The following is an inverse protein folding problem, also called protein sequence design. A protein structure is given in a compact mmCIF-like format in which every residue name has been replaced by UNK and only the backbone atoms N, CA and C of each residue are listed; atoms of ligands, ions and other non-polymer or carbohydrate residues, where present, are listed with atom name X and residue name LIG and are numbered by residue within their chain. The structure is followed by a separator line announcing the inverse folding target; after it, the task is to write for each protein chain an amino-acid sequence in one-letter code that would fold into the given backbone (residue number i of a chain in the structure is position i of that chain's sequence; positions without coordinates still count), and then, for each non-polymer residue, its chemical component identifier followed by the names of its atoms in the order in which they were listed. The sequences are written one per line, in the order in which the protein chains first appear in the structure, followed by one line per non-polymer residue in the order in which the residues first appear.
data_IF_579351596542
#
_entry.id   IF_579351596542
#
_cell.length_a   1.000
_cell.length_b   1.000
_cell.length_c   1.000
_cell.angle_alpha   90.00
_cell.angle_beta   90.00
_cell.angle_gamma   90.00
#
_symmetry.space_group_name_H-M   'P 1'
#
loop_
_entity.id
_entity.type
_entity.pdbx_description
1 polymer ?
#
# COMPACT_ATOMS: atom_id res chain seq x y z
N UNK A 1 27.94 22.96 10.26
CA UNK A 1 27.00 22.06 9.75
C UNK A 1 26.65 22.71 8.31
N UNK A 2 27.02 22.77 6.89
CA UNK A 2 26.44 23.90 5.83
C UNK A 2 24.87 23.33 5.81
N UNK A 3 23.67 24.25 5.22
CA UNK A 3 22.35 24.03 5.25
C UNK A 3 22.43 23.20 4.04
N UNK A 4 21.26 22.14 3.88
CA UNK A 4 20.88 21.60 2.64
C UNK A 4 20.79 22.42 1.19
N UNK A 5 20.36 23.32 1.39
CA UNK A 5 20.57 24.72 -0.13
C UNK A 5 22.17 24.84 -0.13
N UNK A 6 23.42 25.15 0.85
CA UNK A 6 24.35 25.23 0.28
C UNK A 6 25.50 23.81 -0.20
N UNK A 7 25.12 22.73 0.07
CA UNK A 7 25.20 21.58 -0.68
C UNK A 7 24.81 21.21 -2.26
N UNK A 8 23.61 21.48 -2.04
CA UNK A 8 22.64 21.72 -3.55
C UNK A 8 23.58 22.92 -4.23
N UNK A 9 23.70 24.11 -3.87
CA UNK A 9 24.41 24.46 -4.50
C UNK A 9 25.51 24.00 -5.20
N UNK A 10 26.34 23.74 -4.07
CA UNK A 10 27.70 22.94 -4.19
C UNK A 10 27.72 21.97 -5.27
N UNK A 11 26.51 20.77 -5.75
CA UNK A 11 26.61 19.63 -6.73
C UNK A 11 26.44 20.86 -7.98
N UNK A 12 25.27 21.83 -8.20
CA UNK A 12 24.90 22.23 -9.81
C UNK A 12 26.53 23.15 -9.89
N UNK A 13 26.96 23.64 -8.78
CA UNK A 13 28.61 24.25 -9.37
C UNK A 13 29.41 23.40 -9.64
N UNK A 14 29.81 22.43 -9.17
CA UNK A 14 30.39 21.04 -9.62
C UNK A 14 30.13 20.51 -10.60
N UNK A 15 28.59 20.88 -11.62
CA UNK A 15 28.29 20.05 -12.52
C UNK A 15 27.99 18.84 -12.58
N UNK A 16 27.62 18.16 -11.26
CA UNK A 16 26.68 17.00 -10.97
C UNK A 16 25.56 17.57 -10.50
N UNK A 17 24.03 18.10 -11.29
CA UNK A 17 23.27 17.85 -10.99
C UNK A 17 22.27 16.36 -10.75
N UNK A 18 22.04 16.43 -9.42
CA UNK A 18 21.44 15.58 -9.22
C UNK A 18 19.97 15.09 -9.95
N UNK A 19 19.85 14.73 -10.61
CA UNK A 19 18.15 14.21 -11.67
C UNK A 19 17.59 13.13 -10.82
N UNK A 20 16.33 13.97 -9.72
CA UNK A 20 15.36 13.19 -8.27
C UNK A 20 14.20 12.78 -9.07
N UNK A 21 13.71 11.68 -9.14
CA UNK A 21 12.23 11.21 -9.82
C UNK A 21 12.05 10.95 -8.10
N UNK A 22 11.49 12.30 -7.35
CA UNK A 22 10.56 12.37 -6.42
C UNK A 22 8.84 12.24 -7.01
N UNK A 23 8.24 10.57 -6.16
CA UNK A 23 6.97 10.57 -6.44
C UNK A 23 6.50 10.68 -5.37
N UNK A 24 5.89 11.67 -5.16
CA UNK A 24 4.51 12.18 -3.87
C UNK A 24 3.43 10.90 -3.88
N UNK A 25 2.90 10.54 -2.80
CA UNK A 25 1.75 9.67 -2.58
C UNK A 25 0.62 10.20 -3.08
N UNK A 26 0.69 11.10 -4.15
CA UNK A 26 -0.53 11.35 -4.61
C UNK A 26 -1.25 10.49 -5.58
N UNK A 27 -2.09 10.57 -6.15
CA UNK A 27 -2.71 9.37 -7.06
C UNK A 27 -1.74 8.82 -7.70
N UNK A 28 -1.25 9.09 -8.54
CA UNK A 28 -0.31 8.31 -9.50
C UNK A 28 0.85 7.81 -9.05
N UNK A 29 1.16 8.51 -7.41
CA UNK A 29 2.44 7.95 -6.99
C UNK A 29 2.24 6.51 -6.06
N UNK A 30 1.03 6.71 -5.34
CA UNK A 30 0.80 5.75 -4.21
C UNK A 30 -0.37 4.76 -5.03
N UNK A 31 -0.73 4.78 -5.96
CA UNK A 31 -1.60 3.81 -6.88
C UNK A 31 -0.88 3.02 -7.97
N UNK A 32 -0.03 4.18 -8.68
CA UNK A 32 0.69 2.88 -10.04
C UNK A 32 1.65 2.59 -9.98
N UNK A 33 2.13 3.15 -9.28
CA UNK A 33 4.07 3.05 -9.13
C UNK A 33 4.45 2.00 -8.01
N UNK A 34 3.83 2.55 -6.74
CA UNK A 34 3.84 1.15 -6.00
C UNK A 34 3.43 -0.38 -5.94
N UNK A 35 2.76 -0.63 -7.19
CA UNK A 35 2.04 -1.60 -7.66
C UNK A 35 2.83 -1.85 -9.41
N UNK A 36 3.69 -0.56 -9.65
CA UNK A 36 4.31 -1.34 -10.57
C UNK A 36 5.96 -1.90 -10.39
N UNK A 37 6.03 -2.76 -9.42
CA UNK A 37 7.53 -2.88 -8.98
C UNK A 37 8.33 -3.20 -10.71
N UNK A 38 9.45 -3.18 -10.40
CA UNK A 38 10.70 -3.43 -11.44
C UNK A 38 10.82 -2.50 -12.79
N UNK A 39 9.47 -2.55 -13.14
CA UNK A 39 9.60 -1.41 -14.75
C UNK A 39 10.04 0.12 -13.93
N UNK A 40 9.40 0.64 -13.39
CA UNK A 40 9.72 2.19 -12.74
C UNK A 40 11.34 2.18 -12.36
N UNK A 41 11.84 1.57 -11.07
CA UNK A 41 12.74 1.57 -10.31
C UNK A 41 13.78 1.01 -10.69
N UNK A 42 13.66 -0.19 -11.68
CA UNK A 42 14.78 -0.61 -12.89
C UNK A 42 15.31 0.41 -14.10
N UNK A 43 13.99 0.84 -14.60
CA UNK A 43 14.38 1.88 -15.78
C UNK A 43 15.15 3.43 -14.86
N UNK A 44 14.51 3.40 -13.79
CA UNK A 44 15.37 4.53 -12.97
C UNK A 44 16.67 4.64 -12.93
N UNK A 45 17.05 2.87 -12.27
CA UNK A 45 18.55 2.93 -11.66
C UNK A 45 19.33 2.79 -13.27
N UNK A 46 18.73 1.74 -14.30
CA UNK A 46 19.07 2.09 -15.51
C UNK A 46 19.80 3.46 -16.09
N UNK A 47 18.61 4.40 -15.92
CA UNK A 47 18.96 5.77 -16.49
C UNK A 47 19.57 6.32 -15.07
N UNK A 48 20.23 6.10 -13.92
CA UNK A 48 20.81 6.98 -13.07
C UNK A 48 19.93 8.33 -12.19
N UNK A 49 18.80 7.81 -12.05
CA UNK A 49 17.78 8.32 -11.30
C UNK A 49 17.26 7.33 -9.62
N UNK A 50 17.16 7.87 -9.08
CA UNK A 50 16.88 6.98 -7.46
C UNK A 50 15.62 7.37 -7.79
N UNK A 51 14.37 6.57 -7.31
CA UNK A 51 13.32 6.18 -7.64
C UNK A 51 12.66 6.36 -5.57
N UNK A 52 12.09 6.85 -5.23
CA UNK A 52 11.64 7.35 -3.52
C UNK A 52 10.32 7.42 -3.09
N UNK A 53 9.68 6.30 -2.63
CA UNK A 53 8.27 6.90 -1.82
C UNK A 53 8.65 8.10 -1.00
N UNK A 54 7.62 9.13 -0.95
CA UNK A 54 8.07 10.51 -0.31
C UNK A 54 7.81 10.29 1.05
N UNK A 55 8.81 10.44 1.97
CA UNK A 55 9.02 10.34 3.28
C UNK A 55 7.74 11.24 3.81
N UNK A 56 6.80 11.46 5.02
CA UNK A 56 5.76 12.26 5.27
C UNK A 56 4.33 11.30 4.58
N UNK A 57 4.82 10.60 3.87
CA UNK A 57 2.97 9.25 4.06
C UNK A 57 3.62 8.12 4.59
N UNK A 58 2.49 7.47 5.11
CA UNK A 58 2.59 6.71 5.88
C UNK A 58 3.93 5.17 5.30
N UNK A 59 4.05 4.49 4.05
CA UNK A 59 4.24 3.47 3.55
C UNK A 59 6.10 4.01 3.86
N UNK A 60 6.86 5.64 3.84
CA UNK A 60 8.28 5.38 3.83
C UNK A 60 8.40 5.63 5.41
N UNK A 61 7.17 5.83 6.12
CA UNK A 61 7.62 6.07 7.54
C UNK A 61 7.46 4.73 8.21
N UNK A 62 6.83 3.92 7.74
CA UNK A 62 6.44 2.43 7.92
C UNK A 62 7.93 1.92 7.51
N UNK A 63 8.56 1.82 6.65
CA UNK A 63 9.65 1.46 5.77
C UNK A 63 11.03 1.54 6.64
N UNK A 64 11.03 2.96 6.98
CA UNK A 64 12.23 3.39 7.69
C UNK A 64 12.21 2.71 9.60
N UNK A 65 10.58 2.38 9.84
CA UNK A 65 10.23 1.76 11.13
C UNK A 65 10.72 0.21 10.85
N UNK A 66 10.40 -0.41 10.07
CA UNK A 66 10.78 -1.81 9.61
C UNK A 66 12.74 -1.84 9.53
N UNK A 67 12.90 -0.61 8.54
CA UNK A 67 14.77 -1.14 8.52
C UNK A 67 15.31 -0.93 9.61
N UNK A 68 14.84 0.17 10.66
CA UNK A 68 14.91 -0.08 12.16
C UNK A 68 14.76 -1.08 12.69
N UNK A 69 14.25 -2.06 12.96
CA UNK A 69 13.69 -3.33 13.47
C UNK A 69 14.48 -4.34 13.30
N UNK A 70 14.84 -4.15 12.08
CA UNK A 70 15.62 -5.87 11.30
C UNK A 70 17.30 -5.13 12.05
N UNK A 71 17.59 -3.96 11.46
CA UNK A 71 18.85 -3.43 11.43
C UNK A 71 19.15 -3.46 13.62
N UNK A 72 17.95 -3.46 14.11
CA UNK A 72 18.04 -3.90 15.41
C UNK A 72 18.07 -4.99 15.83
N UNK A 73 18.23 -6.38 15.03
CA UNK A 73 18.08 -7.69 14.77
C UNK A 73 16.74 -8.25 15.60
N UNK A 74 15.68 -7.25 15.55
CA UNK A 74 14.53 -7.98 16.10
C UNK A 74 13.85 -8.66 14.54
N UNK A 75 13.22 -9.70 14.79
CA UNK A 75 11.82 -9.96 13.43
C UNK A 75 10.65 -9.21 13.54
N UNK A 76 10.18 -9.11 12.22
CA UNK A 76 8.89 -7.65 11.89
C UNK A 76 7.67 -8.82 11.41
N UNK A 77 6.84 -9.35 12.50
CA UNK A 77 6.25 -9.44 12.78
C UNK A 77 4.32 -8.86 11.83
N UNK A 78 4.62 -7.94 12.22
CA UNK A 78 3.75 -7.00 11.06
C UNK A 78 4.04 -5.55 11.15
N UNK A 79 3.37 -4.82 9.96
CA UNK A 79 3.79 -3.50 10.11
C UNK A 79 2.35 -2.97 9.19
N UNK A 80 2.43 -1.48 9.78
CA UNK A 80 0.96 -1.12 9.12
C UNK A 80 0.49 0.42 9.37
N UNK A 81 -0.53 0.69 9.64
CA UNK A 81 -1.30 1.90 10.31
C UNK A 81 -2.28 1.73 10.81
N UNK A 82 -2.59 2.60 11.69
CA UNK A 82 -4.05 2.80 12.13
C UNK A 82 -5.19 3.72 11.13
N UNK A 83 -6.02 3.69 11.07
CA UNK A 83 -7.21 4.34 10.49
C UNK A 83 -8.74 4.15 10.94
N UNK A 84 -9.70 4.77 10.62
CA UNK A 84 -11.04 4.92 10.78
C UNK A 84 -11.87 3.94 9.95
N UNK A 85 -12.20 2.98 10.77
CA UNK A 85 -12.65 2.00 9.41
C UNK A 85 -14.29 1.29 9.79
N UNK A 86 -14.92 1.01 9.24
CA UNK A 86 -15.63 -0.37 9.41
C UNK A 86 -16.22 -1.30 8.29
N UNK A 87 -16.27 -2.33 7.87
CA UNK A 87 -16.17 -3.11 6.51
C UNK A 87 -17.38 -2.33 5.90
N UNK A 88 -18.44 -1.92 6.12
CA UNK A 88 -20.00 -1.02 5.92
C UNK A 88 -19.60 -0.15 4.83
N UNK A 89 -18.37 0.61 5.20
CA UNK A 89 -17.64 1.40 4.62
C UNK A 89 -17.05 1.23 3.38
N UNK A 90 -16.69 0.11 2.88
CA UNK A 90 -16.43 0.01 1.51
C UNK A 90 -17.50 0.11 0.28
N UNK A 91 -18.97 0.50 0.50
CA UNK A 91 -20.03 0.60 0.01
C UNK A 91 -19.82 2.15 0.67
N UNK A 92 -19.64 3.30 1.01
CA UNK A 92 -19.59 4.70 1.03
C UNK A 92 -19.28 4.96 -0.18
N UNK A 93 -19.63 6.30 -0.74
CA UNK A 93 -19.66 7.17 -1.60
C UNK A 93 -19.52 8.51 -1.37
N UNK A 94 -19.14 9.09 -2.62
CA UNK A 94 -18.93 10.71 -2.23
C UNK A 94 -20.18 11.32 -1.79
N UNK A 95 -21.53 10.95 -1.67
CA UNK A 95 -22.34 10.87 -1.44
C UNK A 95 -22.92 10.81 0.55
N UNK A 96 -22.06 9.89 0.42
CA UNK A 96 -22.48 9.18 2.12
C UNK A 96 -21.45 9.34 3.15
N UNK A 97 -20.02 9.67 2.39
CA UNK A 97 -18.80 10.07 3.24
C UNK A 97 -18.81 10.86 4.25
N UNK A 98 -19.75 12.06 4.19
CA UNK A 98 -20.08 12.98 5.05
C UNK A 98 -20.48 12.51 6.47
N UNK A 99 -21.66 11.83 6.13
CA UNK A 99 -22.38 11.04 7.60
C UNK A 99 -21.24 10.28 7.80
N UNK A 100 -20.75 9.77 8.02
CA UNK A 100 -19.14 9.07 8.48
C UNK A 100 -18.31 9.67 9.25
N UNK A 101 -18.02 10.89 9.07
CA UNK A 101 -16.75 11.59 9.39
C UNK A 101 -17.20 13.04 10.61
N UNK A 102 -18.67 12.93 10.50
CA UNK A 102 -19.61 13.95 11.83
C UNK A 102 -19.28 15.18 11.59
N UNK A 103 -18.60 15.65 10.27
CA UNK A 103 -18.75 16.94 10.10
C UNK A 103 -20.11 17.79 9.62
N UNK A 104 -20.45 19.12 10.44
CA UNK A 104 -21.43 20.20 10.29
C UNK A 104 -21.11 20.83 8.55
N UNK A 105 -22.89 21.07 8.01
CA UNK A 105 -22.73 21.45 7.15
C UNK A 105 -22.21 23.11 6.95
N UNK A 106 -21.89 23.72 7.80
CA UNK A 106 -21.26 25.07 7.56
C UNK A 106 -20.19 24.67 7.78
N UNK A 107 -18.83 23.47 8.20
CA UNK A 107 -17.78 23.05 8.33
C UNK A 107 -17.40 22.43 6.55
N UNK A 108 -18.50 22.03 5.97
CA UNK A 108 -18.35 21.40 4.84
C UNK A 108 -17.98 22.64 3.17
N UNK A 109 -19.36 23.85 4.10
CA UNK A 109 -19.22 25.26 2.99
C UNK A 109 -18.16 25.71 3.36
N UNK A 110 -17.04 25.65 4.20
CA UNK A 110 -15.76 26.58 4.85
C UNK A 110 -14.62 26.67 4.03
N UNK A 111 -14.83 25.10 3.81
CA UNK A 111 -13.09 24.48 3.03
C UNK A 111 -13.53 23.79 1.78
N UNK A 112 -12.37 23.46 1.32
CA UNK A 112 -12.10 22.61 0.30
C UNK A 112 -11.99 21.62 0.07
N UNK A 113 -13.03 20.63 0.66
CA UNK A 113 -13.21 19.22 0.72
C UNK A 113 -13.88 18.44 -0.21
N UNK A 114 -12.85 17.52 -1.02
CA UNK A 114 -13.07 16.31 -1.87
C UNK A 114 -13.80 14.97 -1.32
N UNK A 115 -14.86 14.83 -1.73
CA UNK A 115 -15.63 13.98 -1.53
C UNK A 115 -14.87 12.63 -1.55
N UNK A 116 -15.01 12.56 -3.05
CA UNK A 116 -13.83 11.18 -3.47
C UNK A 116 -12.82 10.76 -2.66
N UNK A 117 -11.72 11.92 -2.52
CA UNK A 117 -10.79 12.12 -1.88
C UNK A 117 -11.11 11.56 -0.47
N UNK A 118 -11.70 12.29 0.39
CA UNK A 118 -12.17 11.72 1.75
C UNK A 118 -12.49 10.34 1.61
N UNK A 119 -13.68 9.85 0.30
CA UNK A 119 -14.09 8.29 0.83
C UNK A 119 -13.21 7.49 0.62
N UNK A 120 -12.03 7.90 -0.45
CA UNK A 120 -10.84 6.87 -0.68
C UNK A 120 -10.05 6.30 0.95
N UNK A 121 -10.03 7.52 1.67
CA UNK A 121 -9.45 7.13 3.14
C UNK A 121 -10.60 6.05 3.60
N UNK A 122 -12.14 6.48 3.84
CA UNK A 122 -13.27 5.48 4.72
C UNK A 122 -13.20 4.02 4.10
N UNK A 123 -13.14 4.52 2.69
CA UNK A 123 -13.87 2.92 2.09
C UNK A 123 -12.45 2.12 1.99
N UNK A 124 -11.70 2.22 2.79
CA UNK A 124 -10.20 1.29 2.85
C UNK A 124 -9.71 1.44 1.53
N UNK A 125 -9.42 2.32 0.35
CA UNK A 125 -8.90 1.48 -0.57
C UNK A 125 -7.79 2.49 -0.46
N UNK A 126 -6.98 3.72 -0.05
CA UNK A 126 -5.85 3.97 0.35
C UNK A 126 -5.17 3.27 1.48
N UNK A 127 -5.92 2.96 2.27
CA UNK A 127 -5.30 1.95 3.26
C UNK A 127 -4.46 0.52 2.68
N UNK A 128 -5.31 0.14 1.70
CA UNK A 128 -4.81 -1.16 0.75
C UNK A 128 -3.86 -0.64 -0.15
N UNK A 129 -3.99 0.39 -0.82
CA UNK A 129 -2.85 1.01 -1.74
C UNK A 129 -1.23 1.20 -0.71
N UNK A 130 -1.57 1.63 0.48
CA UNK A 130 -0.41 1.86 1.24
C UNK A 130 0.26 0.67 1.44
N UNK A 131 -0.74 -0.13 2.27
CA UNK A 131 -0.24 -1.81 2.76
C UNK A 131 0.51 -2.49 1.27
N UNK A 132 -0.18 -2.43 0.23
CA UNK A 132 0.65 -3.02 -0.90
C UNK A 132 2.14 -2.48 -0.97
N UNK A 133 2.38 -0.88 -0.67
CA UNK A 133 3.71 -0.28 -1.09
C UNK A 133 4.55 -0.49 0.36
N UNK A 134 3.99 -0.79 1.42
CA UNK A 134 4.82 -1.54 2.44
C UNK A 134 5.05 -2.74 1.54
N UNK A 135 4.20 -3.64 2.10
CA UNK A 135 4.25 -4.98 1.41
C UNK A 135 5.80 -4.97 0.15
N UNK A 136 5.30 -4.37 -1.03
CA UNK A 136 6.22 -4.35 -1.91
C UNK A 136 7.17 -3.62 -1.53
N UNK A 137 7.83 -2.53 -1.08
CA UNK A 137 8.74 -1.85 0.23
C UNK A 137 9.53 -2.61 0.87
N UNK A 138 9.29 -3.50 1.43
CA UNK A 138 10.00 -3.70 3.45
C UNK A 138 9.89 -5.28 3.16
N UNK A 139 9.56 -5.75 1.86
CA UNK A 139 9.68 -7.52 1.61
C UNK A 139 8.96 -8.10 2.54
N UNK A 140 7.39 -7.79 2.98
CA UNK A 140 6.89 -8.66 3.54
C UNK A 140 5.12 -8.90 2.77
N UNK A 141 4.57 -9.70 3.21
CA UNK A 141 3.30 -10.50 2.49
C UNK A 141 2.31 -9.99 2.69
N UNK A 142 0.89 -9.62 1.87
CA UNK A 142 0.10 -9.38 2.13
C UNK A 142 -1.21 -10.52 2.52
N UNK A 143 -1.79 -10.63 3.76
CA UNK A 143 -2.79 -11.34 4.03
C UNK A 143 -3.82 -11.69 3.03
N UNK A 144 -4.12 -13.39 3.15
CA UNK A 144 -4.40 -14.23 1.82
C UNK A 144 -6.06 -13.25 1.39
N UNK A 145 -7.05 -13.00 2.26
CA UNK A 145 -8.28 -12.46 2.18
C UNK A 145 -8.22 -10.60 2.19
N UNK A 146 -7.13 -9.93 2.18
CA UNK A 146 -7.19 -8.76 2.45
C UNK A 146 -6.87 -8.46 3.43
N UNK A 147 -6.70 -7.30 3.86
CA UNK A 147 -7.17 -6.52 5.21
C UNK A 147 -7.83 -6.55 6.21
N UNK A 148 -7.66 -6.87 7.14
CA UNK A 148 -8.76 -7.66 8.21
C UNK A 148 -9.12 -6.38 9.23
N UNK A 149 -9.07 -4.99 9.13
CA UNK A 149 -8.83 -3.84 10.26
C UNK A 149 -9.91 -4.42 11.36
N UNK A 150 -8.35 -5.06 12.25
CA UNK A 150 -8.91 -5.33 13.62
C UNK A 150 -8.59 -3.65 14.37
N UNK A 151 -10.43 -4.04 15.41
CA UNK A 151 -10.46 -3.32 15.95
C UNK A 151 -9.10 -3.40 16.69
N UNK A 152 -8.47 -1.93 17.81
CA UNK A 152 -7.18 -1.89 18.02
C UNK A 152 -6.87 -1.08 19.15
N UNK A 153 -6.75 -0.51 19.90
CA UNK A 153 -6.23 0.85 20.87
C UNK A 153 -4.60 0.29 20.75
N UNK A 154 -3.89 1.53 20.34
CA UNK A 154 -2.76 1.65 20.44
C UNK A 154 -1.84 0.55 21.49
N UNK A 155 -1.86 0.39 22.52
CA UNK A 155 -1.48 -0.51 23.60
C UNK A 155 -1.88 -2.01 23.46
N UNK A 156 -2.79 -2.21 22.71
CA UNK A 156 -3.19 -3.31 22.39
C UNK A 156 -2.27 -4.14 21.05
N UNK A 157 -2.00 -3.37 20.46
CA UNK A 157 -1.17 -3.93 19.04
C UNK A 157 -0.36 -4.81 19.16
N UNK A 158 0.63 -4.63 20.64
CA UNK A 158 1.67 -6.71 20.36
C UNK A 158 0.48 -7.76 20.83
N UNK A 159 -0.50 -7.66 21.21
CA UNK A 159 -1.58 -8.56 21.81
C UNK A 159 -2.41 -8.71 20.60
N UNK A 160 -2.98 -7.77 19.59
CA UNK A 160 -3.80 -7.99 18.57
C UNK A 160 -3.33 -8.67 17.32
N UNK A 161 -1.97 -7.87 17.04
CA UNK A 161 -1.17 -7.98 15.90
C UNK A 161 0.32 -9.04 16.00
N UNK A 162 -0.48 -10.37 16.20
CA UNK A 162 0.81 -11.73 16.17
C UNK A 162 -0.34 -12.69 15.66
N UNK A 163 0.30 -13.81 15.23
CA UNK A 163 -0.13 -14.59 14.81
C UNK A 163 -1.10 -15.41 15.66
N UNK A 164 -2.56 -15.90 14.93
CA UNK A 164 -3.70 -16.59 15.60
C UNK A 164 -2.79 -17.23 16.55
N UNK A 165 -2.12 -18.34 16.30
CA UNK A 165 -1.24 -19.28 17.25
C UNK A 165 -0.58 -18.66 18.58
N UNK A 166 -0.53 -17.86 18.21
CA UNK A 166 0.20 -16.79 19.66
C UNK A 166 -1.13 -16.05 20.35
N UNK A 167 -2.49 -16.51 20.02
CA UNK A 167 -3.37 -15.80 20.19
C UNK A 167 -3.99 -14.17 20.19
N UNK A 168 -3.43 -13.98 18.85
CA UNK A 168 -3.13 -12.96 18.00
C UNK A 168 -4.40 -12.56 17.09
N UNK A 169 -4.39 -12.47 15.44
CA UNK A 169 -5.56 -11.86 15.13
C UNK A 169 -4.90 -12.06 13.37
N UNK A 170 -3.86 -12.13 13.30
CA UNK A 170 -2.84 -11.96 12.14
C UNK A 170 -2.71 -13.98 11.72
N UNK A 171 -2.92 -13.94 10.36
CA UNK A 171 -2.71 -15.17 9.69
C UNK A 171 -1.21 -15.45 9.78
N UNK A 172 -0.58 -15.03 9.68
CA UNK A 172 0.95 -14.98 9.66
C UNK A 172 1.99 -14.04 10.20
N UNK A 173 3.19 -13.94 9.99
CA UNK A 173 4.03 -13.28 9.94
C UNK A 173 4.75 -12.65 8.99
N UNK A 174 5.92 -11.54 9.03
CA UNK A 174 6.05 -11.32 7.76
C UNK A 174 4.97 -10.36 7.28
N UNK A 175 4.11 -9.67 7.85
CA UNK A 175 2.49 -9.65 7.40
C UNK A 175 2.44 -7.70 6.98
N UNK A 176 1.65 -7.40 6.72
CA UNK A 176 0.98 -6.06 6.25
C UNK A 176 -0.85 -6.71 7.04
N UNK A 177 -0.71 -5.19 7.93
CA UNK A 177 -2.04 -5.13 8.32
C UNK A 177 -2.27 -3.56 8.52
N UNK A 178 -3.56 -3.32 8.69
CA UNK A 178 -4.06 -1.86 8.91
C UNK A 178 -5.19 -2.11 10.34
N UNK A 179 -5.11 -1.44 11.02
CA UNK A 179 -5.98 -1.82 12.55
C UNK A 179 -7.31 -0.27 12.58
N UNK A 180 -8.42 -0.70 12.79
CA UNK A 180 -9.56 -0.12 13.12
C UNK A 180 -9.48 0.58 14.52
N UNK A 181 -9.22 2.35 14.64
CA UNK A 181 -10.11 2.75 16.00
C UNK A 181 -11.36 2.57 16.17
N UNK A 182 -12.52 2.02 15.23
CA UNK A 182 -14.04 1.55 15.77
C UNK A 182 -14.00 0.42 16.03
N UNK A 183 -14.86 0.53 17.38
CA UNK A 183 -15.32 -1.41 17.20
C UNK A 183 -16.66 -1.54 16.44
N UNK A 184 -16.57 -2.45 16.27
CA UNK A 184 -18.14 -3.46 15.46
C UNK A 184 -19.26 -3.11 16.98
N UNK A 185 -20.66 -2.76 16.15
CA UNK A 185 -21.73 -2.74 17.18
C UNK A 185 -21.99 -3.57 17.49
N UNK A 186 -21.44 -4.25 17.78
CA UNK A 186 -21.62 -6.26 18.51
C UNK A 186 -21.76 -6.04 20.36
N UNK A 187 -22.96 -6.45 20.95
CA UNK A 187 -23.12 -6.50 22.73
C UNK A 187 -22.06 -7.19 22.85
N UNK A 188 -20.74 -6.56 23.43
CA UNK A 188 -20.13 -6.97 24.55
C UNK A 188 -18.66 -7.92 23.97
N UNK A 189 -18.13 -7.69 23.08
CA UNK A 189 -16.86 -8.16 22.49
C UNK A 189 -15.93 -7.30 22.55
N UNK A 190 -15.70 -6.10 24.50
CA UNK A 190 -14.28 -6.29 24.63
C UNK A 190 -13.25 -7.60 25.20
N UNK A 191 -12.18 -8.22 23.90
CA UNK A 191 -11.33 -8.99 24.16
C UNK A 191 -10.38 -8.41 25.10
N UNK A 192 -10.44 -8.06 26.17
CA UNK A 192 -9.29 -7.49 27.08
C UNK A 192 -8.33 -8.76 27.17
N UNK A 193 -7.21 -8.40 26.43
CA UNK A 193 -5.88 -9.38 26.53
C UNK A 193 -5.55 -8.96 27.39
N UNK A 194 -5.64 -9.96 28.56
CA UNK A 194 -5.23 -10.11 29.89
C UNK A 194 -4.09 -10.45 30.09
N UNK A 195 -3.12 -10.70 29.09
CA UNK A 195 -1.65 -11.09 29.21
C UNK A 195 -1.05 -10.39 28.24
N UNK A 196 -0.16 -9.91 29.21
CA UNK A 196 1.38 -8.49 28.48
C UNK A 196 2.23 -9.73 27.63
N UNK A 197 2.53 -9.63 26.74
CA UNK A 197 3.19 -10.45 25.67
C UNK A 197 4.44 -10.18 26.28
N UNK A 198 5.46 -10.97 26.45
CA UNK A 198 6.60 -10.64 26.75
C UNK A 198 7.75 -10.84 25.66
N UNK A 199 6.83 -11.32 24.81
CA UNK A 199 8.05 -11.41 23.29
C UNK A 199 7.76 -10.89 22.02
N UNK A 200 6.69 -10.04 22.16
CA UNK A 200 6.21 -9.14 20.81
C UNK A 200 6.10 -7.45 21.69
N UNK A 201 6.48 -6.62 20.98
CA UNK A 201 6.43 -5.03 21.35
C UNK A 201 6.36 -4.42 19.99
N UNK A 202 5.56 -3.25 20.58
CA UNK A 202 4.98 -2.71 18.94
C UNK A 202 5.73 -1.26 19.53
N UNK A 203 6.66 -0.90 18.24
CA UNK A 203 6.80 0.52 17.50
C UNK A 203 5.57 1.40 16.98
N UNK A 204 5.12 2.64 17.58
CA UNK A 204 4.45 3.44 17.09
C UNK A 204 4.64 5.18 17.08
N UNK A 205 4.54 5.35 15.62
CA UNK A 205 4.68 6.43 15.40
C UNK A 205 3.05 7.49 15.45
N UNK A 206 2.63 8.69 16.45
CA UNK A 206 1.50 9.56 16.45
C UNK A 206 1.70 10.28 15.20
N UNK A 207 2.51 10.51 14.58
CA UNK A 207 1.91 11.62 13.79
C UNK A 207 2.74 11.11 11.92
N UNK A 208 2.48 12.03 11.59
CA UNK A 208 3.01 12.08 9.77
C UNK A 208 2.52 13.31 9.30
N UNK A 209 3.44 14.12 8.86
CA UNK A 209 3.34 15.17 8.31
C UNK A 209 2.84 15.30 7.05
N UNK A 210 2.88 14.64 6.02
CA UNK A 210 2.56 14.56 4.61
C UNK A 210 3.90 15.02 3.90
N UNK A 211 2.96 16.73 3.48
CA UNK A 211 4.10 17.51 2.33
C UNK A 211 5.33 18.21 3.18
N UNK A 212 4.89 18.42 4.39
CA UNK A 212 6.26 18.88 5.61
C UNK A 212 7.10 18.55 5.70
N UNK A 213 7.23 16.65 5.44
CA UNK A 213 8.21 15.78 5.75
C UNK A 213 9.04 15.66 4.15
N UNK A 214 8.59 15.96 3.16
CA UNK A 214 9.42 16.00 2.01
C UNK A 214 10.37 16.12 1.37
N UNK A 215 11.11 17.08 2.35
CA UNK A 215 12.40 17.94 2.46
C UNK A 215 13.76 16.71 2.75
N UNK A 216 12.94 15.86 3.57
CA UNK A 216 13.76 14.59 4.39
C UNK A 216 14.05 13.64 2.98
N UNK A 217 13.35 13.15 2.20
CA UNK A 217 13.62 12.54 1.09
C UNK A 217 14.65 12.87 -0.07
N UNK A 218 14.34 14.25 0.31
CA UNK A 218 15.56 15.36 -0.96
C UNK A 218 16.44 14.98 -0.58
N UNK A 219 16.56 15.66 0.90
CA UNK A 219 17.67 15.74 1.66
C UNK A 219 18.28 13.95 1.76
N UNK A 220 18.10 13.17 1.97
CA UNK A 220 18.88 12.05 1.91
C UNK A 220 19.05 11.39 0.83
N UNK A 221 18.08 11.44 -0.81
CA UNK A 221 19.11 11.41 -1.74
C UNK A 221 19.89 11.89 -2.17
N UNK A 222 19.97 13.34 -2.18
CA UNK A 222 21.09 14.21 -2.14
C UNK A 222 22.44 14.01 -1.86
N UNK A 223 22.19 13.69 -0.09
CA UNK A 223 23.44 13.93 0.39
C UNK A 223 24.30 12.33 0.98
N UNK A 224 23.14 11.31 0.69
CA UNK A 224 23.37 9.83 0.56
C UNK A 224 23.08 8.98 -0.31
N UNK A 225 22.84 9.37 -1.33
CA UNK A 225 21.95 8.88 -2.90
C UNK A 225 20.82 7.63 -1.90
N UNK A 226 20.74 7.58 -0.77
CA UNK A 226 19.31 6.81 -0.41
C UNK A 226 17.79 7.29 -0.83
N UNK A 227 17.22 6.18 -1.29
CA UNK A 227 15.65 6.40 -1.35
C UNK A 227 15.51 6.22 0.32
N UNK A 228 14.24 7.54 0.45
CA UNK A 228 13.56 7.22 1.97
C UNK A 228 12.42 5.50 1.89
N UNK A 229 12.38 4.75 0.53
CA UNK A 229 11.35 4.08 0.90
C UNK A 229 11.41 3.47 -0.89
N UNK A 230 11.66 2.50 -1.19
CA UNK A 230 11.17 1.87 -2.50
C UNK A 230 11.29 0.76 -2.65
N UNK A 231 9.85 0.29 -3.45
CA UNK A 231 9.38 -1.11 -3.94
C UNK A 231 10.70 -2.30 -4.58
N UNK A 232 10.73 -3.35 -3.40
CA UNK A 232 11.50 -4.13 -4.02
C UNK A 232 11.21 -5.69 -4.34
N UNK A 233 9.86 -5.91 -3.78
CA UNK A 233 9.28 -7.28 -4.79
C UNK A 233 8.30 -6.59 -4.78
N UNK A 234 7.34 -7.25 -5.77
CA UNK A 234 5.97 -7.09 -6.22
C UNK A 234 5.17 -8.42 -5.03
N UNK A 235 4.58 -8.55 -4.15
CA UNK A 235 4.04 -9.51 -2.73
C UNK A 235 2.83 -8.84 -2.79
N UNK A 236 2.28 -7.44 -2.74
CA UNK A 236 1.13 -7.63 -3.09
C UNK A 236 0.83 -6.19 -4.24
N UNK A 237 -0.87 -6.68 -4.73
CA UNK A 237 -1.50 -5.95 -5.78
C UNK A 237 -2.76 -5.14 -4.86
N UNK A 238 -3.42 -4.49 -5.44
CA UNK A 238 -4.79 -4.31 -5.12
C UNK A 238 -5.48 -3.67 -6.22
N UNK A 239 -6.34 -4.86 -5.92
CA UNK A 239 -7.35 -5.09 -7.13
C UNK A 239 -8.85 -4.47 -7.09
N UNK A 240 -9.25 -3.71 -8.15
CA UNK A 240 -10.42 -3.13 -8.26
C UNK A 240 -11.32 -4.40 -7.67
N UNK A 241 -12.57 -3.38 -6.74
CA UNK A 241 -13.41 -4.66 -6.38
C UNK A 241 -14.99 -3.69 -6.18
N UNK A 242 -15.63 -4.39 -7.10
CA UNK A 242 -17.51 -3.74 -6.77
C UNK A 242 -18.18 -3.37 -5.56
N UNK A 243 -18.34 -2.17 -5.97
CA UNK A 243 -19.48 -1.67 -4.47
C UNK A 243 -20.53 -2.10 -4.48
N UNK A 244 -21.05 -2.34 -5.41
CA UNK A 244 -22.45 -2.54 -5.80
C UNK A 244 -22.30 -3.77 -7.50
N UNK A 245 -23.88 -3.66 -8.12
CA UNK A 245 -23.86 -4.78 -8.73
C UNK A 245 -23.72 -3.67 -10.43
N UNK A 246 -22.65 -4.09 -11.25
CA UNK A 246 -22.41 -3.03 -12.61
C UNK A 246 -22.58 -3.94 -13.41
N UNK A 247 -23.20 -2.96 -14.44
CA UNK A 247 -23.74 -3.66 -15.90
C UNK A 247 -22.79 -2.77 -17.12
N UNK A 248 -22.75 -3.70 -17.89
CA UNK A 248 -21.82 -3.72 -19.14
C UNK A 248 -22.17 -2.17 -20.15
N UNK A 249 -21.38 -1.74 -19.95
CA UNK A 249 -21.25 -0.38 -20.68
C UNK A 249 -21.33 1.14 -19.74
N UNK A 250 -21.25 0.64 -18.09
CA UNK A 250 -21.10 1.39 -17.13
C UNK A 250 -19.54 1.99 -17.53
N UNK A 251 -18.76 3.23 -16.94
CA UNK A 251 -17.92 3.33 -16.50
C UNK A 251 -17.40 3.86 -15.48
N UNK A 252 -16.19 3.05 -15.14
CA UNK A 252 -15.88 2.87 -13.63
C UNK A 252 -15.02 4.62 -13.18
N UNK A 253 -15.67 4.79 -12.18
CA UNK A 253 -15.08 6.12 -11.51
C UNK A 253 -14.00 6.18 -10.64
N UNK A 254 -13.37 4.91 -10.51
CA UNK A 254 -12.22 4.21 -9.93
C UNK A 254 -12.19 4.49 -8.22
N UNK A 255 -10.93 4.59 -7.50
CA UNK A 255 -10.77 5.17 -6.17
C UNK A 255 -11.88 5.81 -5.97
N UNK A 256 -12.36 5.89 -4.56
CA UNK A 256 -12.98 6.67 -3.76
C UNK A 256 -14.51 7.23 -4.06
N UNK A 257 -15.07 6.48 -5.29
CA UNK A 257 -15.59 6.60 -6.34
C UNK A 257 -17.35 5.70 -5.97
N UNK A 258 -18.45 5.71 -6.65
CA UNK A 258 -19.30 4.91 -6.67
C UNK A 258 -19.26 3.70 -7.33
N UNK A 259 -18.66 3.19 -8.07
CA UNK A 259 -18.80 1.85 -8.99
C UNK A 259 -17.25 0.96 -7.97
N UNK A 260 -16.41 0.94 -7.45
CA UNK A 260 -15.44 0.19 -6.89
C UNK A 260 -14.77 1.15 -5.57
N UNK A 261 -14.28 0.07 -5.00
CA UNK A 261 -13.09 0.17 -3.74
C UNK A 261 -11.90 -0.58 -4.28
N UNK A 262 -10.58 -0.97 -3.63
CA UNK A 262 -9.06 -1.40 -4.18
C UNK A 262 -9.61 -2.43 -2.85
N UNK A 263 -9.15 -3.38 -2.73
CA UNK A 263 -8.82 -5.06 -2.09
C UNK A 263 -7.80 -5.19 -2.37
N UNK A 264 -6.65 -5.17 -1.26
CA UNK A 264 -5.46 -5.61 -1.42
C UNK A 264 -5.37 -7.21 -1.42
N UNK A 265 -4.75 -7.91 -2.34
CA UNK A 265 -4.74 -9.45 -2.05
C UNK A 265 -2.84 -9.46 -2.59
N UNK A 266 -2.45 -10.71 -3.16
CA UNK A 266 -1.26 -10.73 -3.10
C UNK A 266 -1.28 -11.00 -4.42
N UNK A 267 0.27 -10.64 -4.78
CA UNK A 267 0.61 -10.49 -6.07
C UNK A 267 -0.12 -11.75 -7.22
N UNK A 268 0.47 -13.09 -6.78
CA UNK A 268 -0.14 -13.86 -6.93
C UNK A 268 -1.23 -14.56 -7.48
N UNK A 269 -1.88 -13.95 -6.40
CA UNK A 269 -3.66 -13.88 -6.79
C UNK A 269 -4.29 -12.98 -7.73
N UNK A 270 -3.53 -11.74 -8.03
CA UNK A 270 -3.43 -10.67 -8.24
C UNK A 270 -3.87 -11.03 -10.03
N UNK A 271 -2.67 -11.88 -10.25
CA UNK A 271 -2.23 -12.50 -11.73
C UNK A 271 -2.64 -13.81 -11.95
N UNK A 272 -3.33 -14.65 -11.00
CA UNK A 272 -3.81 -15.84 -11.13
C UNK A 272 -5.57 -15.38 -11.81
N UNK A 273 -5.77 -14.20 -11.17
CA UNK A 273 -7.28 -13.46 -11.95
C UNK A 273 -7.44 -13.02 -13.18
N UNK A 274 -5.76 -12.46 -13.51
CA UNK A 274 -5.85 -10.81 -14.18
C UNK A 274 -6.26 -9.82 -13.58
N UNK A 275 -6.17 -9.10 -12.63
CA UNK A 275 -7.30 -8.52 -11.41
C UNK A 275 -6.49 -6.81 -12.33
N UNK A 276 -7.76 -6.17 -12.35
CA UNK A 276 -7.92 -4.93 -12.56
C UNK A 276 -7.34 -4.15 -11.50
N UNK A 277 -6.16 -2.93 -11.63
CA UNK A 277 -5.27 -2.63 -10.60
C UNK A 277 -6.12 -1.14 -10.48
N UNK A 278 -6.88 -1.02 -9.00
CA UNK A 278 -7.67 0.16 -8.73
C UNK A 278 -7.13 1.48 -9.12
N UNK A 279 -5.80 1.45 -9.31
CA UNK A 279 -4.67 2.73 -9.82
C UNK A 279 -5.02 2.79 -11.54
N UNK A 280 -5.56 1.87 -12.20
CA UNK A 280 -5.75 2.14 -13.33
C UNK A 280 -7.50 2.02 -13.80
N UNK A 281 -8.33 1.84 -12.94
CA UNK A 281 -9.78 1.61 -12.92
C UNK A 281 -10.14 3.00 -13.34
N UNK A 282 -10.70 3.86 -13.05
CA UNK A 282 -10.58 5.02 -13.61
C UNK A 282 -10.84 5.66 -15.43
N UNK A 283 -12.07 5.82 -15.63
CA UNK A 283 -12.52 5.81 -16.99
C UNK A 283 -12.65 4.51 -17.82
N UNK A 284 -12.49 3.38 -17.64
CA UNK A 284 -12.34 2.18 -18.64
C UNK A 284 -13.43 2.05 -17.94
N UNK A 285 -14.35 1.26 -19.36
CA UNK A 285 -15.99 0.88 -19.73
C UNK A 285 -16.02 -0.44 -19.68
N UNK A 286 -17.05 -0.87 -18.69
CA UNK A 286 -17.27 -2.44 -18.63
C UNK A 286 -17.70 -3.02 -19.70
N UNK A 287 -17.16 -4.31 -20.13
CA UNK A 287 -18.10 -5.33 -21.20
C UNK A 287 -18.62 -5.91 -20.67
N UNK A 288 -18.89 -6.41 -19.77
CA UNK A 288 -19.98 -7.12 -19.11
C UNK A 288 -20.27 -7.14 -17.22
N UNK A 289 -21.45 -7.31 -16.98
CA UNK A 289 -22.00 -7.20 -16.05
C UNK A 289 -21.31 -7.58 -14.99
N UNK A 290 -20.76 -7.45 -13.55
CA UNK A 290 -19.83 -7.59 -12.27
C UNK A 290 -20.62 -7.42 -11.68
N UNK A 291 -21.13 -8.51 -10.55
CA UNK A 291 -21.52 -8.67 -9.51
C UNK A 291 -21.00 -7.85 -8.17
N UNK A 292 -21.35 -7.42 -7.53
CA UNK A 292 -21.06 -6.78 -5.93
C UNK A 292 -19.95 -8.08 -5.14
N UNK A 293 -18.85 -6.96 -4.77
CA UNK A 293 -17.67 -7.74 -3.81
C UNK A 293 -16.94 -8.46 -4.72
N UNK A 294 -17.06 -8.84 -6.10
CA UNK A 294 -16.48 -9.52 -7.03
C UNK A 294 -15.27 -8.15 -7.43
N UNK A 295 -13.90 -9.12 -7.55
CA UNK A 295 -12.65 -8.30 -7.66
C UNK A 295 -13.07 -8.08 -9.77
N UNK A 296 -12.86 -7.37 -10.21
CA UNK A 296 -13.07 -6.90 -11.16
C UNK A 296 -11.17 -6.88 -12.36
N UNK A 297 -11.24 -7.84 -13.23
CA UNK A 297 -10.47 -8.36 -14.06
C UNK A 297 -10.24 -7.44 -15.25
N UNK A 298 -8.95 -7.84 -16.43
CA UNK A 298 -8.90 -7.26 -17.59
C UNK A 298 -9.51 -7.22 -18.24
N UNK A 299 -10.15 -8.95 -17.96
CA UNK A 299 -11.16 -9.09 -18.96
C UNK A 299 -12.85 -8.53 -18.89
N UNK A 300 -12.63 -7.66 -17.79
CA UNK A 300 -13.92 -7.07 -18.03
C UNK A 300 -13.84 -5.62 -17.98
N UNK A 301 -12.87 -4.93 -18.73
CA UNK A 301 -12.95 -3.73 -19.12
C UNK A 301 -12.22 -3.88 -20.64
N UNK A 302 -12.63 -2.79 -21.59
CA UNK A 302 -12.28 -2.39 -22.45
C UNK A 302 -10.78 -1.28 -22.30
N UNK A 303 -9.86 -1.65 -21.95
CA UNK A 303 -8.41 -0.57 -22.17
C UNK A 303 -7.81 -0.52 -23.60
N UNK A 304 -6.35 0.38 -23.32
CA UNK A 304 -5.74 0.11 -24.58
C UNK A 304 -4.12 -0.07 -24.35
N UNK A 305 -3.27 -0.93 -24.70
CA UNK A 305 -2.21 -1.57 -24.46
C UNK A 305 -0.92 0.00 -24.96
N UNK A 306 -2.37 0.83 -25.87
CA UNK A 306 -1.20 2.47 -26.37
C UNK A 306 -0.95 3.04 -25.28
N UNK A 307 -2.00 3.14 -24.06
CA UNK A 307 -1.88 4.12 -22.98
C UNK A 307 -0.93 3.08 -22.09
N UNK A 308 -0.17 4.47 -22.08
CA UNK A 308 1.43 4.38 -21.43
C UNK A 308 2.14 4.05 -19.75
N UNK A 309 1.21 4.15 -19.27
CA UNK A 309 0.68 2.96 -17.70
C UNK A 309 0.10 1.61 -18.06
N UNK A 310 -0.95 1.46 -19.13
CA UNK A 310 -1.53 -0.07 -19.36
C UNK A 310 -0.37 -0.69 -19.80
N UNK A 311 0.52 -0.11 -20.81
CA UNK A 311 1.68 -0.55 -21.37
C UNK A 311 3.06 -1.11 -20.08
N UNK A 312 3.28 -0.46 -19.53
CA UNK A 312 3.68 -0.38 -18.18
C UNK A 312 3.35 -1.68 -17.25
N UNK A 313 2.11 -1.52 -17.09
CA UNK A 313 1.83 -2.55 -16.26
C UNK A 313 1.73 -4.11 -16.97
N UNK A 314 1.24 -3.96 -18.40
CA UNK A 314 1.68 -5.44 -19.05
C UNK A 314 3.24 -5.70 -19.23
N UNK A 315 3.64 -4.88 -19.08
CA UNK A 315 5.37 -5.52 -19.00
C UNK A 315 5.67 -5.73 -17.63
N UNK A 316 5.02 -4.93 -16.62
CA UNK A 316 5.59 -5.72 -15.19
C UNK A 316 4.88 -6.80 -15.24
N UNK A 317 3.62 -7.38 -15.18
CA UNK A 317 2.61 -8.69 -15.19
C UNK A 317 3.77 -9.81 -15.80
N UNK A 318 3.87 -9.26 -17.26
CA UNK A 318 4.93 -10.12 -18.17
C UNK A 318 6.17 -10.66 -17.36
N UNK A 319 6.88 -9.56 -16.90
CA UNK A 319 8.04 -9.95 -16.30
C UNK A 319 7.72 -10.74 -14.79
N UNK A 320 6.78 -10.71 -13.84
CA UNK A 320 6.72 -11.02 -13.13
C UNK A 320 6.33 -12.53 -13.10
N UNK A 321 5.32 -13.18 -14.05
CA UNK A 321 4.72 -13.97 -14.47
C UNK A 321 6.04 -15.52 -14.45
N UNK A 322 7.15 -14.45 -15.80
CA UNK A 322 8.30 -15.86 -15.03
C UNK A 322 8.89 -16.00 -13.86
N UNK A 323 9.31 -14.89 -13.16
CA UNK A 323 9.83 -14.80 -11.91
C UNK A 323 9.00 -15.86 -11.34
N UNK A 324 7.54 -15.53 -10.98
CA UNK A 324 6.75 -17.07 -10.23
C UNK A 324 6.94 -18.20 -10.66
N UNK A 325 6.89 -18.27 -11.91
CA UNK A 325 7.36 -19.43 -12.87
C UNK A 325 8.74 -20.16 -12.44
N UNK A 326 9.57 -19.61 -12.50
CA UNK A 326 11.03 -19.88 -12.19
C UNK A 326 10.95 -20.27 -11.02
N UNK A 327 10.22 -19.38 -9.46
CA UNK A 327 10.44 -19.66 -8.25
C UNK A 327 9.78 -21.22 -7.75
N UNK A 328 8.54 -20.92 -8.54
CA UNK A 328 7.93 -22.41 -8.78
C UNK A 328 8.47 -23.95 -9.19
N UNK A 329 9.08 -23.75 -10.11
CA UNK A 329 10.36 -24.77 -10.58
C UNK A 329 11.38 -24.36 -9.85
N UNK A 330 11.91 -23.56 -9.17
CA UNK A 330 13.23 -23.95 -8.62
C UNK A 330 13.48 -24.54 -7.10
N UNK A 331 11.60 -24.52 -6.67
CA UNK A 331 11.28 -25.25 -5.41
C UNK A 331 11.01 -26.44 -5.39
N UNK A 332 11.19 -27.17 -6.17
CA UNK A 332 11.43 -28.58 -6.46
C UNK A 332 12.85 -29.65 -6.40
N UNK A 333 13.92 -28.78 -5.91
CA UNK A 333 15.23 -28.85 -5.51
C UNK A 333 15.86 -28.39 -4.42
N UNK A 334 14.99 -28.07 -3.12
CA UNK A 334 15.70 -27.83 -2.14
C UNK A 334 15.16 -28.31 -0.88
N UNK A 335 15.33 -29.57 -0.76
CA UNK A 335 15.51 -30.36 0.80
C UNK A 335 16.92 -30.95 1.29
N UNK A 336 17.41 -30.24 1.75
CA UNK A 336 18.69 -30.89 2.48
C UNK A 336 20.28 -30.48 2.16
N UNK A 337 20.64 -29.98 2.26
CA UNK A 337 22.47 -29.12 2.28
C UNK A 337 22.58 -28.54 3.29
N UNK A 338 23.12 -29.42 4.35
CA UNK A 338 23.77 -29.02 5.19
C UNK A 338 25.37 -28.95 4.72
N UNK A 339 25.67 -27.62 4.38
CA UNK A 339 27.56 -27.61 3.89
C UNK A 339 27.57 -25.58 4.47
N UNK A 340 28.26 -25.91 5.71
CA UNK A 340 29.56 -25.93 6.58
C UNK A 340 30.74 -25.30 5.59
N UNK A 341 31.49 -25.07 6.26
CA UNK A 341 32.73 -24.26 5.82
C UNK A 341 33.04 -22.76 4.65
N UNK A 342 33.48 -21.71 5.05
CA UNK A 342 34.59 -21.61 6.10
C UNK A 342 34.63 -20.00 6.47
#
# INVERSE_FOLDING_TARGET
MTSLSTKLADLERAGKPVQVGIIGTGKFGSMYISQSHHTAARKAREAGIIYSMAYGDQPALIAEMVDWARTAGFEVVCAGKGTKHLPVYHYSTPDTVWNHYGFTKEQLAGGDFNPQMFNSFLDGTKSALEMAAVANGCDLSPPTNGLGFPPCGVWDLPNVLKPINDGGQLEKTGTVEVVSCMEKDVDGFSTIYDGASTWYAAQYKPYHLIGLELGISVATIMVRGEPTGQTKTWAGDVVATAKRDLKAGETLDGEGGFTVYGKLVTAEDSMAIEGLPIGLAHGFVLKHDVQKDHGLTWQDVEYSEKTQAVAIRKEMEAMFKQEFQAQKSGGVNGLNGVNGVH
#
